data_IF_322209563887
#
_entry.id   IF_322209563887
#
_cell.length_a   1.000
_cell.length_b   1.000
_cell.length_c   1.000
_cell.angle_alpha   90.00
_cell.angle_beta   90.00
_cell.angle_gamma   90.00
#
_symmetry.space_group_name_H-M   'P 1'
#
loop_
_entity.id
_entity.type
_entity.pdbx_description
1 polymer ?
#
# COMPACT_ATOMS: atom_id res chain seq x y z
N UNK A 1 -20.88 -8.81 -35.50
CA UNK A 1 -19.81 -7.70 -35.34
C UNK A 1 -19.26 -7.97 -34.38
N UNK A 2 -18.12 -8.04 -34.71
CA UNK A 2 -17.09 -8.36 -33.96
C UNK A 2 -16.15 -7.10 -33.13
N UNK A 3 -16.35 -7.20 -31.81
CA UNK A 3 -14.86 -5.68 -31.59
C UNK A 3 -13.88 -6.50 -30.84
N UNK A 4 -12.76 -6.63 -31.16
CA UNK A 4 -11.82 -7.05 -31.13
C UNK A 4 -11.30 -5.44 -29.59
N UNK A 5 -10.42 -6.13 -28.39
CA UNK A 5 -10.31 -5.36 -27.59
C UNK A 5 -9.66 -5.15 -26.39
N UNK A 6 -9.21 -6.74 -26.43
CA UNK A 6 -8.08 -7.02 -25.36
C UNK A 6 -6.73 -5.90 -25.11
N UNK A 7 -7.12 -4.81 -24.32
CA UNK A 7 -6.29 -3.70 -23.72
C UNK A 7 -5.47 -4.78 -22.69
N UNK A 8 -4.33 -5.85 -22.88
CA UNK A 8 -3.04 -5.48 -22.07
C UNK A 8 -3.02 -4.52 -21.09
N UNK A 9 -3.12 -4.19 -19.70
CA UNK A 9 -2.74 -3.76 -19.05
C UNK A 9 -1.41 -3.88 -18.41
N UNK A 10 -0.13 -3.80 -19.25
CA UNK A 10 1.33 -3.49 -18.87
C UNK A 10 1.24 -3.08 -17.67
N UNK A 11 1.26 -3.93 -16.58
CA UNK A 11 1.53 -3.51 -15.14
C UNK A 11 2.72 -3.25 -15.24
N UNK A 12 3.96 -2.17 -15.75
CA UNK A 12 5.18 -2.51 -15.39
C UNK A 12 5.32 -2.41 -13.77
N UNK A 13 5.54 -3.50 -13.19
CA UNK A 13 6.25 -3.96 -12.13
C UNK A 13 7.24 -3.73 -12.48
N UNK A 14 7.99 -2.48 -12.18
CA UNK A 14 9.32 -1.93 -12.02
C UNK A 14 9.97 -2.65 -10.61
N UNK A 15 10.26 -3.72 -10.65
CA UNK A 15 11.34 -4.03 -9.08
C UNK A 15 12.67 -3.10 -9.58
N UNK A 16 12.05 -1.81 -8.62
CA UNK A 16 13.73 -1.55 -8.50
C UNK A 16 14.37 -1.79 -7.91
N UNK A 17 15.56 -2.19 -7.80
CA UNK A 17 16.55 -2.60 -6.87
C UNK A 17 16.87 -1.74 -6.06
N UNK A 18 16.99 -2.80 -5.19
CA UNK A 18 16.92 -1.92 -3.37
C UNK A 18 18.03 -0.65 -3.52
N UNK A 19 17.76 0.07 -3.18
CA UNK A 19 18.27 1.62 -3.35
C UNK A 19 18.17 2.08 -1.88
N UNK A 20 19.49 2.23 -1.31
CA UNK A 20 19.47 2.97 0.38
C UNK A 20 18.76 4.00 0.73
N UNK A 21 17.51 4.22 0.07
CA UNK A 21 17.04 5.13 0.62
C UNK A 21 15.42 4.62 1.11
N UNK A 22 15.14 5.63 2.28
CA UNK A 22 13.87 5.17 2.97
C UNK A 22 12.61 5.29 2.50
N UNK A 23 11.39 4.36 2.65
CA UNK A 23 10.52 4.19 2.17
C UNK A 23 9.57 5.23 1.25
N UNK A 24 9.54 6.29 1.99
CA UNK A 24 8.66 6.96 1.06
C UNK A 24 9.43 7.99 -0.21
N UNK A 25 11.18 7.31 -0.10
CA UNK A 25 11.88 7.93 -1.32
C UNK A 25 11.58 6.84 -2.23
N UNK A 26 11.55 5.27 -1.89
CA UNK A 26 10.90 4.53 -3.00
C UNK A 26 9.62 4.33 -3.66
N UNK A 27 8.28 4.60 -2.91
CA UNK A 27 6.96 4.58 -3.31
C UNK A 27 6.49 6.16 -4.19
N UNK A 28 6.37 5.94 -5.46
CA UNK A 28 5.82 6.53 -6.08
C UNK A 28 4.57 6.80 -5.87
N UNK A 29 4.03 8.04 -6.01
CA UNK A 29 2.26 8.63 -5.92
C UNK A 29 1.94 8.00 -7.29
N UNK A 30 0.68 7.63 -6.90
CA UNK A 30 -0.73 6.91 -7.76
C UNK A 30 -0.30 7.79 -9.06
N UNK A 31 -0.79 9.38 -8.80
CA UNK A 31 -0.90 10.40 -9.82
C UNK A 31 -0.15 11.37 -9.12
N UNK A 32 0.46 12.19 -9.90
CA UNK A 32 1.12 13.58 -9.58
C UNK A 32 0.70 14.50 -8.58
N UNK A 33 -0.89 14.73 -8.39
CA UNK A 33 -1.98 14.88 -7.55
C UNK A 33 -2.38 13.96 -6.33
N UNK A 34 -1.62 13.07 -5.95
CA UNK A 34 -2.11 11.99 -5.00
C UNK A 34 -1.30 12.60 -3.77
N UNK A 35 -2.69 12.77 -2.58
CA UNK A 35 -1.95 12.85 -1.63
C UNK A 35 -0.93 11.92 -0.82
N UNK A 36 -1.13 10.72 -1.19
CA UNK A 36 -0.42 9.66 -0.33
C UNK A 36 0.52 8.54 -1.26
N UNK A 37 0.95 7.84 -1.06
CA UNK A 37 1.82 6.50 -1.52
C UNK A 37 0.88 5.47 -1.33
N UNK A 38 0.25 4.46 -2.47
CA UNK A 38 -0.36 3.18 -2.73
C UNK A 38 1.36 2.13 -2.00
N UNK A 39 0.10 1.25 -1.32
CA UNK A 39 0.72 0.33 -0.65
C UNK A 39 0.16 -1.49 -1.23
N UNK A 40 1.29 -1.96 -0.99
CA UNK A 40 0.37 -3.62 -1.07
C UNK A 40 0.70 -4.80 0.03
N UNK A 41 -0.12 -5.43 0.12
CA UNK A 41 0.12 -6.45 0.89
C UNK A 41 1.15 -7.26 1.11
N UNK A 42 2.47 -7.69 2.12
CA UNK A 42 3.19 -8.52 1.34
C UNK A 42 2.96 -10.17 1.12
N UNK A 43 1.54 -10.33 1.33
CA UNK A 43 1.32 -11.86 1.33
C UNK A 43 -0.48 -11.77 0.60
N UNK A 44 -0.73 -12.67 0.08
CA UNK A 44 -2.48 -12.99 0.10
C UNK A 44 -3.21 -13.44 1.14
N UNK A 45 -4.00 -12.76 1.66
CA UNK A 45 -4.79 -12.58 2.65
C UNK A 45 -6.31 -12.92 2.56
N UNK A 46 -6.94 -13.95 3.63
CA UNK A 46 -8.10 -14.12 3.14
C UNK A 46 -8.94 -13.51 4.44
N UNK A 47 -9.82 -12.95 4.05
CA UNK A 47 -10.72 -12.28 5.25
C UNK A 47 -12.03 -12.87 5.26
N UNK A 48 -12.43 -13.88 6.20
CA UNK A 48 -13.40 -14.99 6.16
C UNK A 48 -14.45 -14.78 7.34
N UNK A 49 -13.80 -13.76 8.62
CA UNK A 49 -14.09 -13.05 9.40
C UNK A 49 -14.33 -12.19 9.64
N UNK A 50 -15.46 -11.33 11.06
CA UNK A 50 -15.56 -10.04 11.45
C UNK A 50 -14.42 -9.50 12.11
N UNK A 51 -13.36 -10.30 12.27
CA UNK A 51 -12.34 -10.57 13.16
C UNK A 51 -11.71 -9.38 12.75
N UNK A 52 -10.91 -8.94 13.27
CA UNK A 52 -9.34 -7.62 12.65
C UNK A 52 -8.34 -8.52 12.57
N UNK A 53 -7.90 -8.45 11.33
CA UNK A 53 -6.76 -9.44 10.80
C UNK A 53 -5.68 -8.52 10.62
N UNK A 54 -4.62 -9.06 11.01
CA UNK A 54 -3.44 -8.19 11.30
C UNK A 54 -2.52 -8.07 9.56
N UNK A 55 -2.80 -7.57 8.99
CA UNK A 55 -2.30 -7.74 7.89
C UNK A 55 -0.87 -7.20 7.22
N UNK A 56 0.16 -7.62 6.91
CA UNK A 56 1.77 -7.26 6.22
C UNK A 56 1.51 -6.52 5.44
N UNK A 57 1.91 -5.34 5.18
CA UNK A 57 2.23 -5.26 4.02
C UNK A 57 3.91 -5.00 3.13
N UNK A 58 3.63 -4.70 1.92
CA UNK A 58 5.44 -4.45 1.49
C UNK A 58 5.77 -3.24 1.72
N UNK A 59 5.79 -2.89 2.47
CA UNK A 59 6.30 -1.64 3.82
C UNK A 59 7.06 -1.43 4.93
N UNK A 60 8.37 -0.97 5.07
CA UNK A 60 8.80 -1.13 6.10
C UNK A 60 9.18 0.25 6.65
N UNK A 61 9.56 0.53 7.90
CA UNK A 61 9.98 1.83 8.68
C UNK A 61 11.39 1.66 7.99
N UNK A 62 12.29 2.96 7.94
CA UNK A 62 12.00 4.13 8.56
C UNK A 62 11.27 4.57 7.04
N UNK A 63 10.41 5.90 7.72
CA UNK A 63 9.54 6.20 6.57
C UNK A 63 10.74 7.24 5.45
N UNK A 64 11.61 8.07 6.17
CA UNK A 64 12.06 9.29 5.28
C UNK A 64 12.29 10.29 6.27
N UNK A 65 12.86 11.07 6.09
CA UNK A 65 13.19 12.64 7.11
C UNK A 65 12.76 12.59 8.24
N UNK A 66 12.53 11.51 9.36
CA UNK A 66 11.54 11.77 10.66
C UNK A 66 10.07 11.96 10.25
N UNK A 67 9.79 12.31 8.96
CA UNK A 67 8.33 11.98 9.17
C UNK A 67 7.68 10.67 10.04
N UNK A 68 6.59 11.06 10.41
CA UNK A 68 4.94 10.20 10.55
C UNK A 68 4.34 10.11 9.48
N UNK A 69 3.74 9.08 9.46
CA UNK A 69 2.44 9.37 8.42
C UNK A 69 1.07 8.36 9.05
N UNK A 70 0.18 8.56 8.41
CA UNK A 70 -1.54 8.01 8.46
C UNK A 70 -1.61 6.62 7.17
N UNK A 71 -1.53 5.78 7.85
CA UNK A 71 -1.88 4.84 7.06
C UNK A 71 -3.57 4.94 6.46
N UNK A 72 -4.10 4.97 5.54
CA UNK A 72 -5.15 5.46 5.38
C UNK A 72 -5.30 4.35 4.51
N UNK A 73 -7.47 3.43 4.33
CA UNK A 73 -7.75 2.87 2.68
C UNK A 73 -8.27 3.85 1.98
N UNK A 74 -7.29 2.82 0.82
CA UNK A 74 -8.46 3.57 -0.55
C UNK A 74 -9.70 3.43 -0.60
N UNK A 75 -10.16 4.13 -1.17
CA UNK A 75 -12.13 4.08 -1.19
C UNK A 75 -12.26 2.97 -2.23
N UNK A 76 -11.49 2.36 -3.05
CA UNK A 76 -11.58 1.21 -3.73
C UNK A 76 -11.71 0.26 -2.83
N UNK A 77 -10.89 0.55 -1.52
CA UNK A 77 -11.48 -0.92 -0.70
C UNK A 77 -12.53 -1.37 -0.28
N UNK A 78 -12.89 0.11 0.26
CA UNK A 78 -14.36 0.93 1.39
C UNK A 78 -15.28 -0.11 0.16
N UNK A 79 -15.59 0.01 -0.94
CA UNK A 79 -16.56 -0.29 -2.20
C UNK A 79 -16.80 -1.60 -1.81
N UNK A 80 -15.17 -2.49 -1.71
CA UNK A 80 -15.28 -3.97 -2.04
C UNK A 80 -15.71 -4.33 -0.64
N UNK A 81 -15.87 -3.58 0.36
CA UNK A 81 -16.25 -3.93 1.81
C UNK A 81 -15.24 -4.40 2.56
N UNK A 82 -14.07 -4.11 2.10
CA UNK A 82 -12.91 -3.92 3.06
C UNK A 82 -12.56 -2.70 4.14
N UNK A 83 -12.79 -2.81 5.27
CA UNK A 83 -12.18 -1.65 5.92
C UNK A 83 -10.86 -1.90 6.70
N UNK A 84 -10.15 -0.33 6.31
CA UNK A 84 -8.86 -0.56 6.84
C UNK A 84 -9.05 0.65 8.50
N UNK A 85 -8.78 -0.14 9.63
CA UNK A 85 -8.20 0.98 10.48
C UNK A 85 -7.59 1.72 10.25
N UNK A 86 -7.90 2.94 10.89
CA UNK A 86 -6.80 4.38 10.07
C UNK A 86 -5.73 3.84 11.42
N UNK A 87 -4.03 3.89 10.93
CA UNK A 87 -3.20 3.63 11.32
C UNK A 87 -2.07 4.84 11.57
N UNK A 88 -1.43 4.98 12.30
CA UNK A 88 -0.28 6.06 12.58
C UNK A 88 1.06 5.79 12.50
N UNK A 89 1.81 5.95 11.99
CA UNK A 89 2.94 5.14 11.86
C UNK A 89 3.94 6.37 12.32
N UNK A 90 5.17 5.96 13.32
CA UNK A 90 5.84 7.19 13.66
C UNK A 90 6.94 7.52 13.34
N UNK A 91 7.27 8.31 12.94
CA UNK A 91 8.73 8.24 12.64
C UNK A 91 10.15 7.44 12.70
N UNK A 92 10.10 6.84 14.05
CA UNK A 92 10.88 6.22 14.47
C UNK A 92 10.30 4.39 14.22
N UNK A 93 9.58 4.56 13.98
CA UNK A 93 9.41 2.81 13.57
C UNK A 93 10.24 1.87 12.34
N UNK A 94 10.81 1.16 12.65
CA UNK A 94 11.76 0.53 11.99
C UNK A 94 11.24 -1.00 11.51
N UNK A 95 9.98 -1.49 11.75
CA UNK A 95 9.57 -2.87 11.71
C UNK A 95 8.84 -2.30 10.25
N UNK A 96 8.27 -3.66 9.81
CA UNK A 96 6.97 -3.89 9.05
C UNK A 96 5.75 -3.69 9.32
N UNK A 97 5.06 -2.63 8.28
CA UNK A 97 3.84 -1.67 8.72
C UNK A 97 3.04 -2.84 8.40
N UNK A 98 2.10 -2.89 8.89
CA UNK A 98 0.30 -3.17 8.98
C UNK A 98 -0.91 -3.00 9.21
N UNK A 99 -1.53 -3.27 8.13
CA UNK A 99 -2.89 -2.90 7.92
C UNK A 99 -3.96 -3.89 9.13
N UNK A 100 -4.31 -3.18 9.77
CA UNK A 100 -5.33 -3.54 10.28
C UNK A 100 -6.93 -3.87 9.60
N UNK A 101 -7.54 -4.85 9.16
CA UNK A 101 -8.59 -4.98 8.44
C UNK A 101 -9.68 -5.84 9.28
#
# INVERSE_FOLDING_TARGET
MECEGEKRANTNVSASAPTNGDLLSRLAASTRSSTGVDVCTAESVVVDSDKIHKVPLDASGPLGDGMSAFLMERSSATIQGIMVHLGLIDADFSGQIHAMV
#
